data_IF_214117564444
#
_entry.id   IF_214117564444
#
_cell.length_a   1.000
_cell.length_b   1.000
_cell.length_c   1.000
_cell.angle_alpha   90.00
_cell.angle_beta   90.00
_cell.angle_gamma   90.00
#
_symmetry.space_group_name_H-M   'P 1'
#
loop_
_entity.id
_entity.type
_entity.pdbx_description
1 polymer ?
#
# COMPACT_ATOMS: atom_id res chain seq x y z
N UNK A 1 11.22 16.34 1.46
CA UNK A 1 11.13 16.59 0.01
C UNK A 1 10.43 17.90 -0.39
N UNK A 2 10.63 19.09 -0.86
CA UNK A 2 9.86 19.83 -1.14
C UNK A 2 8.90 19.65 -2.23
N UNK A 3 8.99 18.83 -3.44
CA UNK A 3 8.60 18.98 -4.23
C UNK A 3 7.46 17.63 -3.93
N UNK A 4 7.32 16.67 -3.18
CA UNK A 4 6.78 15.64 -2.87
C UNK A 4 5.15 15.77 -2.65
N UNK A 5 4.63 16.96 -1.91
CA UNK A 5 3.26 17.65 -2.10
C UNK A 5 2.37 18.14 -3.45
N UNK A 6 3.35 18.28 -4.00
CA UNK A 6 3.03 18.58 -6.14
C UNK A 6 3.08 16.93 -6.52
N UNK A 7 3.88 16.15 -6.12
CA UNK A 7 4.11 14.94 -7.01
C UNK A 7 3.22 13.93 -6.34
N UNK A 8 2.98 13.59 -5.30
CA UNK A 8 2.33 12.64 -4.70
C UNK A 8 0.91 12.10 -5.33
N UNK A 9 -0.14 13.67 -5.77
CA UNK A 9 -1.27 13.10 -6.32
C UNK A 9 -1.20 13.08 -7.39
N UNK A 10 -0.17 12.89 -8.36
CA UNK A 10 0.23 12.68 -9.79
C UNK A 10 0.38 11.28 -9.59
N UNK A 11 1.41 10.26 -8.82
CA UNK A 11 1.64 9.31 -8.64
C UNK A 11 0.73 8.38 -7.92
N UNK A 12 -0.05 9.09 -7.24
CA UNK A 12 -1.47 8.56 -6.64
C UNK A 12 -2.28 8.11 -8.01
N UNK A 13 -2.62 9.09 -9.02
CA UNK A 13 -3.60 8.94 -10.17
C UNK A 13 -2.83 8.31 -11.13
N UNK A 14 -1.38 7.81 -11.27
CA UNK A 14 -1.04 6.77 -12.50
C UNK A 14 -1.58 5.46 -12.10
N UNK A 15 -1.81 5.40 -10.75
CA UNK A 15 -2.59 4.00 -10.17
C UNK A 15 -3.88 3.65 -10.52
N UNK A 16 -4.86 4.73 -10.63
CA UNK A 16 -5.96 4.27 -11.41
C UNK A 16 -5.67 4.32 -12.79
N UNK A 17 -5.23 3.99 -13.57
CA UNK A 17 -4.86 4.41 -15.09
C UNK A 17 -5.94 2.82 -15.41
N UNK A 18 -5.55 1.75 -15.03
CA UNK A 18 -6.29 0.61 -14.73
C UNK A 18 -6.28 -0.32 -16.34
N UNK A 19 -5.39 0.54 -17.61
CA UNK A 19 -5.47 -0.19 -18.81
C UNK A 19 -4.31 -1.27 -18.96
N UNK A 20 -4.07 -1.85 -20.01
CA UNK A 20 -3.17 -2.91 -20.03
C UNK A 20 -1.75 -1.90 -20.68
N UNK A 21 -1.90 -1.06 -21.43
CA UNK A 21 -0.75 -0.32 -21.60
C UNK A 21 -0.08 0.66 -20.53
N UNK A 22 -0.95 0.99 -19.47
CA UNK A 22 -0.44 1.37 -18.32
C UNK A 22 0.25 0.42 -16.68
N UNK A 23 0.73 -1.08 -16.99
CA UNK A 23 1.22 -1.45 -16.39
C UNK A 23 2.41 -0.89 -16.24
N UNK A 24 3.61 -0.60 -17.54
CA UNK A 24 4.94 0.03 -17.00
C UNK A 24 5.17 0.96 -16.19
N UNK A 25 3.96 1.76 -16.49
CA UNK A 25 3.61 3.55 -15.55
C UNK A 25 3.73 2.74 -14.48
N UNK A 26 1.91 2.20 -14.23
CA UNK A 26 1.69 1.67 -12.64
C UNK A 26 2.90 0.92 -12.02
N UNK A 27 3.84 -0.10 -12.44
CA UNK A 27 4.81 -0.40 -11.96
C UNK A 27 6.00 0.06 -11.31
N UNK A 28 6.50 1.51 -12.67
CA UNK A 28 7.42 2.48 -11.95
C UNK A 28 7.03 3.20 -10.70
N UNK A 29 5.81 3.68 -10.92
CA UNK A 29 4.88 4.64 -9.59
C UNK A 29 5.29 3.46 -8.32
N UNK A 30 4.99 2.35 -8.46
CA UNK A 30 4.73 1.44 -7.28
C UNK A 30 6.06 1.31 -6.71
N UNK A 31 7.66 1.25 -7.38
CA UNK A 31 8.73 1.52 -7.55
C UNK A 31 9.00 2.60 -6.77
N UNK A 32 9.03 3.73 -7.44
CA UNK A 32 8.93 5.00 -6.68
C UNK A 32 8.18 5.28 -5.62
N UNK A 33 7.34 4.78 -5.24
CA UNK A 33 6.35 4.97 -3.83
C UNK A 33 7.30 4.18 -2.87
N UNK A 34 7.85 2.63 -3.17
CA UNK A 34 8.71 2.08 -2.37
C UNK A 34 9.64 2.69 -2.07
N UNK A 35 10.33 3.50 -2.56
CA UNK A 35 11.74 4.11 -1.86
C UNK A 35 11.34 5.09 -1.69
N UNK A 36 9.87 6.13 -1.60
CA UNK A 36 9.61 7.42 -0.73
C UNK A 36 9.24 6.76 0.53
N UNK A 37 8.52 5.70 0.96
CA UNK A 37 8.00 5.33 1.80
C UNK A 37 9.35 4.64 2.78
N UNK A 38 10.05 3.83 1.80
CA UNK A 38 11.83 3.11 2.92
C UNK A 38 12.27 4.29 3.55
N UNK A 39 12.50 5.22 3.04
CA UNK A 39 13.16 6.49 3.04
C UNK A 39 12.96 7.40 4.42
N UNK A 40 11.62 7.54 3.98
CA UNK A 40 10.72 8.30 5.16
C UNK A 40 9.62 8.13 6.16
N UNK A 41 9.40 6.30 5.73
CA UNK A 41 8.10 6.20 6.58
C UNK A 41 6.86 6.75 6.22
N UNK A 42 6.09 6.87 6.61
CA UNK A 42 4.68 7.29 6.49
C UNK A 42 4.61 8.30 6.60
N UNK A 43 4.76 9.19 7.71
CA UNK A 43 5.26 10.25 8.24
C UNK A 43 5.12 11.46 6.98
N UNK A 44 5.94 10.93 5.61
CA UNK A 44 5.51 12.18 4.75
C UNK A 44 4.08 11.95 4.21
N UNK A 45 3.90 11.08 4.08
CA UNK A 45 2.70 10.66 2.92
C UNK A 45 1.32 11.37 4.58
N UNK A 46 1.45 11.39 5.21
CA UNK A 46 0.82 12.01 6.68
C UNK A 46 0.34 13.27 6.36
N UNK A 47 1.91 13.89 6.12
CA UNK A 47 2.28 15.70 5.94
C UNK A 47 1.41 16.15 4.72
N UNK A 48 1.14 15.20 3.84
CA UNK A 48 0.67 15.45 2.52
C UNK A 48 -1.02 15.41 2.53
N UNK A 49 -1.59 14.64 3.83
CA UNK A 49 -2.90 14.44 4.00
C UNK A 49 -3.32 13.30 2.77
N UNK A 50 -2.61 12.33 2.57
CA UNK A 50 -2.83 11.16 1.91
C UNK A 50 -2.50 9.37 1.46
N UNK A 51 -2.43 9.35 3.27
CA UNK A 51 -2.72 8.28 3.50
C UNK A 51 -3.80 6.90 3.50
N UNK A 52 -4.68 7.20 3.40
CA UNK A 52 -6.38 6.42 3.25
C UNK A 52 -6.20 6.50 1.42
N UNK A 53 -6.70 7.76 0.64
CA UNK A 53 -5.92 7.71 -0.50
C UNK A 53 -4.81 6.44 -0.99
N UNK A 54 -4.05 6.61 -0.72
CA UNK A 54 -2.73 5.56 -1.13
C UNK A 54 -2.95 4.19 -0.78
N UNK A 55 -3.80 3.84 0.57
CA UNK A 55 -4.11 2.61 0.98
C UNK A 55 -4.84 2.27 0.32
N UNK A 56 -5.90 2.89 0.19
CA UNK A 56 -6.86 2.32 -0.90
C UNK A 56 -6.42 1.79 -1.92
N UNK A 57 -5.28 2.88 -3.13
CA UNK A 57 -5.11 2.46 -4.41
C UNK A 57 -4.45 1.13 -4.40
N UNK A 58 -3.25 1.00 -3.21
CA UNK A 58 -2.25 0.06 -3.01
C UNK A 58 -3.19 -1.15 -2.86
N UNK A 59 -4.22 -1.38 -2.00
CA UNK A 59 -5.10 -2.70 -1.91
C UNK A 59 -5.66 -2.59 -3.39
N UNK A 60 -6.45 -1.96 -3.59
CA UNK A 60 -7.12 -1.91 -5.17
C UNK A 60 -6.16 -2.77 -6.18
N UNK A 61 -5.00 -2.71 -6.05
CA UNK A 61 -3.93 -3.18 -7.24
C UNK A 61 -3.45 -4.24 -6.69
N UNK A 62 -3.34 -4.94 -4.94
CA UNK A 62 -3.23 -5.96 -4.82
C UNK A 62 -4.59 -7.13 -4.96
N UNK A 63 -5.60 -6.44 -4.88
CA UNK A 63 -6.69 -7.44 -5.10
C UNK A 63 -6.46 -8.27 -6.72
N UNK A 64 -6.42 -9.32 -7.10
CA UNK A 64 -7.20 -9.77 -8.03
C UNK A 64 -8.19 -9.90 -8.36
N UNK A 65 -9.02 -9.63 -9.55
CA UNK A 65 -10.15 -9.49 -10.42
C UNK A 65 -10.06 -10.52 -11.39
N UNK A 66 -9.69 -11.77 -11.05
CA UNK A 66 -10.63 -13.03 -12.45
C UNK A 66 -11.18 -11.91 -13.71
N UNK A 67 -10.96 -11.67 -15.19
CA UNK A 67 -11.19 -10.91 -16.00
C UNK A 67 -12.87 -11.96 -16.06
N UNK A 68 -13.63 -11.30 -15.69
CA UNK A 68 -14.81 -11.71 -16.34
C UNK A 68 -14.98 -12.57 -18.03
N UNK A 69 -14.84 -13.62 -18.08
CA UNK A 69 -15.17 -14.25 -19.62
C UNK A 69 -17.00 -13.66 -19.89
N UNK A 70 -17.20 -12.91 -20.28
CA UNK A 70 -18.49 -12.04 -19.96
C UNK A 70 -18.26 -10.99 -20.62
N UNK A 71 -18.06 -10.55 -22.09
CA UNK A 71 -18.14 -9.54 -22.08
C UNK A 71 -19.80 -8.57 -22.43
N UNK A 72 -20.27 -8.25 -21.41
CA UNK A 72 -21.43 -7.25 -21.63
C UNK A 72 -20.99 -6.03 -22.59
N UNK A 73 -21.28 -6.06 -23.76
CA UNK A 73 -21.46 -4.51 -24.26
C UNK A 73 -21.52 -3.32 -23.48
N UNK A 74 -21.09 -2.82 -23.00
CA UNK A 74 -21.34 -1.28 -22.08
C UNK A 74 -20.40 -1.95 -20.61
N UNK A 75 -19.68 -2.84 -20.33
CA UNK A 75 -18.94 -2.95 -18.92
C UNK A 75 -18.08 -2.14 -19.48
N UNK A 76 -17.37 -1.79 -17.86
CA UNK A 76 -15.42 -0.90 -18.19
C UNK A 76 -14.55 -2.15 -18.65
N UNK A 77 -13.46 -1.41 -19.34
CA UNK A 77 -12.36 -3.04 -19.47
C UNK A 77 -11.99 -3.44 -18.39
N UNK A 78 -11.89 -4.23 -18.17
CA UNK A 78 -11.28 -5.63 -16.94
C UNK A 78 -10.39 -4.46 -16.56
N UNK A 79 -10.35 -4.56 -15.32
CA UNK A 79 -8.95 -3.99 -14.18
C UNK A 79 -8.26 -5.18 -14.25
N UNK A 80 -6.58 -4.36 -15.33
CA UNK A 80 -5.46 -5.58 -15.34
C UNK A 80 -5.12 -5.02 -14.25
N UNK A 81 -4.69 -5.73 -13.04
CA UNK A 81 -3.58 -6.27 -12.25
C UNK A 81 -2.19 -7.25 -12.24
N UNK A 82 -1.41 -7.21 -13.34
CA UNK A 82 -0.88 -7.98 -13.63
C UNK A 82 0.49 -8.55 -12.37
N UNK A 83 0.46 -10.02 -12.00
CA UNK A 83 0.73 -10.35 -10.82
C UNK A 83 1.91 -9.45 -10.05
N UNK A 84 2.88 -8.67 -10.61
CA UNK A 84 4.02 -8.28 -10.43
C UNK A 84 3.30 -6.38 -9.62
N UNK A 85 2.57 -6.30 -10.62
CA UNK A 85 1.48 -4.90 -9.67
C UNK A 85 1.40 -5.17 -8.31
N UNK A 86 0.75 -6.68 -8.26
CA UNK A 86 0.06 -6.86 -7.27
C UNK A 86 1.36 -6.97 -6.00
N UNK A 87 2.21 -7.69 -6.31
CA UNK A 87 3.23 -7.60 -5.79
C UNK A 87 3.77 -6.46 -4.90
N UNK A 88 4.28 -5.50 -5.96
CA UNK A 88 4.69 -4.41 -5.51
C UNK A 88 3.58 -3.44 -4.65
N UNK A 89 2.46 -3.34 -5.24
CA UNK A 89 1.58 -3.05 -4.06
C UNK A 89 1.19 -3.50 -2.72
N UNK A 90 1.71 -4.82 -2.45
CA UNK A 90 1.83 -5.41 -1.34
C UNK A 90 3.07 -5.19 -0.64
N UNK A 91 4.58 -4.95 -1.30
CA UNK A 91 5.55 -4.66 -0.66
C UNK A 91 4.99 -3.28 -0.66
N UNK A 92 4.70 -2.09 -0.89
CA UNK A 92 4.46 -1.08 -0.25
C UNK A 92 3.45 -0.86 1.02
N UNK A 93 2.84 -1.26 1.44
CA UNK A 93 1.93 -1.81 2.02
C UNK A 93 2.82 -2.88 3.55
N UNK A 94 3.55 -3.58 3.09
CA UNK A 94 4.55 -4.06 3.70
C UNK A 94 5.17 -2.81 4.76
N UNK A 95 6.02 -1.67 3.74
CA UNK A 95 6.73 -1.33 4.07
C UNK A 95 6.34 -0.09 4.46
N UNK A 96 4.86 0.76 4.62
CA UNK A 96 4.29 1.21 5.42
C UNK A 96 4.02 0.58 7.12
N UNK A 97 3.57 -0.55 6.96
CA UNK A 97 3.67 -1.08 8.75
C UNK A 97 4.80 -1.27 9.17
N UNK A 98 6.19 -1.34 8.49
CA UNK A 98 7.40 -1.34 9.23
C UNK A 98 7.91 0.07 10.49
N UNK A 99 7.94 -0.44 10.88
CA UNK A 99 8.61 1.09 12.23
C UNK A 99 9.61 1.60 11.22
N UNK A 100 9.94 2.50 11.69
CA UNK A 100 10.74 3.96 10.61
C UNK A 100 11.74 3.19 11.47
N UNK A 101 13.89 2.91 10.51
CA UNK A 101 14.40 2.55 10.86
C UNK A 101 14.88 3.42 12.26
N UNK A 102 15.14 2.48 13.44
CA UNK A 102 15.36 3.61 14.70
C UNK A 102 16.09 4.46 14.47
N UNK A 103 17.13 4.13 13.49
CA UNK A 103 18.40 5.86 13.44
C UNK A 103 17.51 6.84 12.65
N UNK A 104 16.31 6.63 12.35
CA UNK A 104 15.76 7.46 11.34
C UNK A 104 14.22 7.99 11.81
N UNK A 105 13.65 7.17 12.88
CA UNK A 105 12.25 7.49 13.46
C UNK A 105 12.10 8.90 13.81
N UNK A 106 10.85 8.57 13.04
CA UNK A 106 10.47 10.70 12.83
C UNK A 106 10.04 10.57 14.80
N UNK A 107 10.29 11.94 15.21
CA UNK A 107 10.43 12.19 16.32
C UNK A 107 8.94 11.64 16.99
N UNK A 108 8.04 11.57 16.29
CA UNK A 108 6.35 11.49 16.43
C UNK A 108 5.88 9.75 16.97
N UNK A 109 7.04 9.17 16.83
CA UNK A 109 6.97 7.43 17.33
C UNK A 109 7.80 8.23 18.99
N UNK A 110 8.58 8.90 18.99
CA UNK A 110 9.26 9.45 20.19
C UNK A 110 8.70 9.63 21.19
N UNK A 111 7.60 10.69 20.66
CA UNK A 111 6.54 11.71 21.26
C UNK A 111 5.00 10.84 21.84
N UNK A 112 5.09 9.63 21.60
CA UNK A 112 3.33 8.53 22.07
C UNK A 112 2.64 9.00 20.80
N UNK A 113 2.63 9.49 19.80
CA UNK A 113 1.57 9.94 18.72
C UNK A 113 1.50 8.52 18.46
N UNK A 114 -0.16 8.37 18.24
CA UNK A 114 -0.62 7.22 17.49
C UNK A 114 0.21 6.98 15.92
N UNK A 115 0.35 5.49 15.61
CA UNK A 115 0.53 5.78 13.79
C UNK A 115 -0.55 6.66 13.29
N UNK A 116 -0.18 6.93 12.07
CA UNK A 116 -1.36 7.65 11.42
C UNK A 116 -1.91 6.45 10.67
N UNK A 117 -1.66 4.73 10.81
CA UNK A 117 -2.43 4.08 9.74
C UNK A 117 -3.60 3.32 10.79
N UNK A 118 -3.44 3.96 12.02
CA UNK A 118 -4.21 2.88 12.92
C UNK A 118 -6.06 3.02 12.20
N UNK A 119 -6.33 4.21 12.24
CA UNK A 119 -7.48 4.31 11.87
C UNK A 119 -8.12 3.51 10.04
N UNK A 120 -7.15 3.16 9.81
CA UNK A 120 -7.07 2.46 8.83
C UNK A 120 -6.96 0.84 8.75
N UNK A 121 -6.12 0.64 10.19
CA UNK A 121 -5.59 -1.16 10.01
C UNK A 121 -7.01 -1.79 10.00
N UNK A 122 -7.87 -2.13 10.58
CA UNK A 122 -8.58 -2.89 10.11
C UNK A 122 -9.50 -3.05 8.95
N UNK A 123 -9.38 -1.93 8.08
CA UNK A 123 -9.65 -1.72 6.87
C UNK A 123 -8.61 -2.65 6.20
N UNK A 124 -7.69 -2.47 6.14
CA UNK A 124 -6.28 -3.25 5.38
C UNK A 124 -6.22 -5.14 6.29
N UNK A 125 -6.29 -5.04 7.40
CA UNK A 125 -6.22 -6.15 7.38
C UNK A 125 -7.35 -7.02 6.55
N UNK A 126 -8.74 -6.61 6.79
CA UNK A 126 -10.20 -7.23 5.93
C UNK A 126 -9.70 -7.76 4.67
N UNK A 127 -9.40 -6.36 3.99
CA UNK A 127 -8.71 -6.22 2.82
C UNK A 127 -7.48 -7.35 2.08
N UNK A 128 -6.75 -7.87 2.85
CA UNK A 128 -5.65 -8.43 2.63
C UNK A 128 -5.89 -10.16 2.70
N UNK A 129 -7.29 -10.11 3.38
CA UNK A 129 -7.76 -11.42 3.57
C UNK A 129 -8.25 -12.28 1.71
N UNK A 130 -8.43 -11.49 1.51
CA UNK A 130 -8.69 -11.91 -0.10
C UNK A 130 -7.56 -12.31 -0.80
N UNK A 131 -6.83 -11.38 -0.31
CA UNK A 131 -5.35 -11.60 -1.80
C UNK A 131 -4.11 -12.52 -0.74
N UNK A 132 -4.54 -13.26 0.47
CA UNK A 132 -4.01 -14.54 0.98
C UNK A 132 -4.44 -16.06 0.04
N UNK A 133 -5.72 -15.23 -1.00
CA UNK A 133 -6.05 -16.30 -1.68
C UNK A 133 -5.31 -16.25 -3.31
N UNK A 134 -4.55 -15.29 -3.23
CA UNK A 134 -4.09 -15.07 -5.04
C UNK A 134 -3.42 -16.34 -5.61
N UNK A 135 -4.08 -16.57 -6.68
CA UNK A 135 -3.79 -17.67 -7.50
C UNK A 135 -2.03 -17.79 -7.93
N UNK A 136 -1.50 -16.59 -7.54
CA UNK A 136 0.19 -16.53 -7.38
C UNK A 136 1.00 -16.87 -6.14
N UNK A 137 1.74 -17.67 -6.17
CA UNK A 137 2.55 -17.86 -4.79
C UNK A 137 3.23 -16.61 -4.33
N UNK A 138 4.13 -15.67 -5.11
CA UNK A 138 4.74 -14.98 -4.97
C UNK A 138 4.05 -13.58 -4.09
N UNK A 139 2.51 -13.45 -5.12
CA UNK A 139 1.98 -12.70 -4.40
C UNK A 139 1.01 -13.03 -2.80
N UNK A 140 0.84 -14.27 -3.04
CA UNK A 140 0.26 -15.04 -1.36
C UNK A 140 1.35 -14.58 0.33
N UNK A 141 2.87 -14.71 -0.55
CA UNK A 141 4.02 -14.57 0.32
C UNK A 141 4.18 -13.40 0.74
N UNK A 142 4.04 -12.67 -0.43
CA UNK A 142 3.96 -10.96 0.22
C UNK A 142 2.98 -10.94 0.65
N UNK A 143 1.40 -11.09 0.27
CA UNK A 143 0.61 -10.72 1.50
C UNK A 143 0.54 -11.52 2.68
N UNK A 144 1.28 -12.30 3.34
CA UNK A 144 1.56 -12.89 4.78
C UNK A 144 1.98 -12.15 5.06
N UNK A 145 3.82 -11.68 4.36
CA UNK A 145 4.89 -10.36 5.27
C UNK A 145 3.36 -9.43 5.20
N UNK A 146 3.18 -8.65 4.39
CA UNK A 146 2.47 -7.44 5.03
C UNK A 146 1.16 -7.50 5.70
N UNK A 147 0.46 -8.51 5.78
CA UNK A 147 -0.68 -8.86 6.73
C UNK A 147 0.33 -8.52 7.95
N UNK A 148 1.29 -9.51 8.26
CA UNK A 148 1.97 -10.04 9.70
C UNK A 148 2.82 -8.66 9.52
N UNK A 149 3.44 -7.54 8.90
CA UNK A 149 3.87 -6.20 9.36
C UNK A 149 2.62 -5.75 9.91
N UNK A 150 1.49 -5.35 9.36
CA UNK A 150 0.53 -4.63 9.93
C UNK A 150 -0.40 -5.42 10.98
N UNK A 151 -0.07 -6.52 11.77
CA UNK A 151 -0.89 -6.95 12.91
C UNK A 151 0.46 -6.31 13.66
N UNK A 152 1.43 -6.38 13.73
CA UNK A 152 2.65 -6.31 14.29
C UNK A 152 3.24 -4.74 14.72
N UNK A 153 3.10 -3.96 13.52
CA UNK A 153 3.45 -2.25 13.78
C UNK A 153 2.62 -1.78 13.47
N UNK A 154 1.55 -1.47 13.44
CA UNK A 154 0.25 -0.89 13.39
C UNK A 154 -0.49 -0.98 14.98
N UNK A 155 0.11 -1.27 16.03
CA UNK A 155 -0.68 -1.03 17.30
C UNK A 155 -0.64 0.08 18.12
N UNK A 156 -2.13 0.02 18.75
CA UNK A 156 -1.94 0.84 19.82
C UNK A 156 -1.63 1.09 20.75
N UNK A 157 -0.29 2.00 21.38
CA UNK A 157 0.38 2.36 22.43
C UNK A 157 1.30 0.91 22.84
N UNK A 158 2.71 1.40 23.43
CA UNK A 158 3.28 -0.21 23.82
C UNK A 158 2.51 -0.54 25.17
N UNK A 159 2.51 -1.71 24.94
CA UNK A 159 1.95 -2.87 26.73
C UNK A 159 3.08 -1.82 27.34
N UNK A 160 2.60 -1.49 28.39
CA UNK A 160 3.16 -1.23 29.63
C UNK A 160 3.35 -2.25 30.17
N UNK A 161 4.00 -2.91 29.95
CA UNK A 161 4.68 -4.50 30.52
C UNK A 161 5.00 -3.62 32.27
N UNK A 162 4.18 -3.85 33.25
CA UNK A 162 5.13 -4.24 34.95
C UNK A 162 5.36 -5.09 34.97
#
# INVERSE_FOLDING_TARGET
MPELPTLLPLLLQSLDLQTEDSNAVRAATLETLAVIIRENGVSVIEECGHVESLVTRLLKTAEHKPSSKGYSAGAAPPVVNAPRLRVDALKCLFLLAQPPNAENAPAIAKAGKLSPLLPIKNQVLRSLQAVLDDPKRDVRKMAVDARGAWLRGVDDAPDDDE
#
